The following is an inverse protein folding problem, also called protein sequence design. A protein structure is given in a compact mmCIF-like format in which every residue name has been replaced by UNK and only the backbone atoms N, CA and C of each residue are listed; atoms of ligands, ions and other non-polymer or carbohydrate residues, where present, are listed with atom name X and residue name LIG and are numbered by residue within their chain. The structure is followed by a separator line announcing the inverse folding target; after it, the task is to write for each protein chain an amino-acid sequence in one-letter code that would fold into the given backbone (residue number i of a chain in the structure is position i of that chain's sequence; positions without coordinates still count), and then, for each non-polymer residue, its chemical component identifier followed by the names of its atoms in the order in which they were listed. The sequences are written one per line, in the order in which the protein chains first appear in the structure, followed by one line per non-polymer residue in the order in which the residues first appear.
data_IF_369418921026
#
_entry.id   IF_369418921026
#
_cell.length_a   1.000
_cell.length_b   1.000
_cell.length_c   1.000
_cell.angle_alpha   90.00
_cell.angle_beta   90.00
_cell.angle_gamma   90.00
#
_symmetry.space_group_name_H-M   'P 1'
#
loop_
_entity.id
_entity.type
_entity.pdbx_description
1 polymer ?
#
# COMPACT_ATOMS: atom_id res chain seq x y z
N UNK A 1 2.18 5.32 26.64
CA UNK A 1 2.35 5.40 25.05
C UNK A 1 1.23 5.48 24.67
N UNK A 2 2.03 6.28 23.50
CA UNK A 2 0.31 5.72 22.07
C UNK A 2 0.01 4.35 21.62
N UNK A 3 -1.17 4.51 21.76
CA UNK A 3 -1.87 3.11 21.06
C UNK A 3 -1.85 2.86 19.75
N UNK A 4 -1.81 4.40 19.20
CA UNK A 4 -1.50 4.12 17.44
C UNK A 4 -0.68 5.63 16.73
N UNK A 5 -0.37 4.99 16.02
CA UNK A 5 1.06 6.33 15.27
C UNK A 5 0.42 6.24 14.01
N UNK A 6 0.55 7.64 12.95
CA UNK A 6 0.00 8.02 12.02
C UNK A 6 1.08 8.56 11.57
N UNK A 7 1.38 7.82 10.13
CA UNK A 7 2.72 8.89 8.90
C UNK A 7 1.27 8.98 7.96
N UNK A 8 1.47 10.16 7.44
CA UNK A 8 0.98 10.87 6.35
C UNK A 8 2.26 12.02 5.50
N UNK A 9 1.46 11.80 4.65
CA UNK A 9 2.14 13.01 3.59
C UNK A 9 1.68 14.18 3.55
N UNK A 10 2.30 15.03 3.46
CA UNK A 10 2.09 16.90 4.24
C UNK A 10 0.76 17.04 2.49
N UNK A 11 0.53 16.53 1.79
CA UNK A 11 -0.70 16.74 0.55
C UNK A 11 -1.44 16.29 1.05
N UNK A 12 -2.00 15.56 1.98
CA UNK A 12 -3.08 15.12 2.72
C UNK A 12 -4.55 15.95 3.13
N UNK A 13 -5.67 15.97 3.13
CA UNK A 13 -6.66 16.47 3.85
C UNK A 13 -7.55 15.84 4.24
N UNK A 14 -8.14 15.71 5.66
CA UNK A 14 -9.35 15.08 6.36
C UNK A 14 -9.88 15.22 6.88
N UNK A 15 -11.24 14.90 7.36
CA UNK A 15 -12.16 15.55 8.50
C UNK A 15 -11.51 15.02 9.47
N UNK A 16 -11.87 16.01 10.81
CA UNK A 16 -11.32 15.42 11.94
C UNK A 16 -11.82 13.86 12.28
N UNK A 17 -12.99 13.98 11.97
CA UNK A 17 -13.86 12.60 12.43
C UNK A 17 -13.26 11.33 11.58
N UNK A 18 -12.03 11.01 10.79
CA UNK A 18 -11.59 10.72 10.26
C UNK A 18 -10.59 9.68 10.92
N UNK A 19 -9.77 10.67 11.68
CA UNK A 19 -9.20 10.09 12.57
C UNK A 19 -9.36 9.11 13.79
N UNK A 20 -10.92 9.57 14.59
CA UNK A 20 -11.75 8.99 15.38
C UNK A 20 -11.94 7.78 15.15
N UNK A 21 -12.99 7.67 13.33
CA UNK A 21 -13.26 6.31 13.25
C UNK A 21 -12.32 5.34 13.04
N UNK A 22 -11.02 5.48 12.27
CA UNK A 22 -9.85 4.80 11.82
C UNK A 22 -9.80 3.90 13.19
N UNK A 23 -9.66 4.59 14.65
CA UNK A 23 -9.05 4.46 16.07
C UNK A 23 -10.22 3.70 16.55
N UNK A 24 -11.18 3.75 16.03
CA UNK A 24 -12.58 3.09 16.62
C UNK A 24 -12.86 1.53 16.15
N UNK A 25 -12.52 1.52 14.91
CA UNK A 25 -12.27 0.73 13.89
C UNK A 25 -11.31 -0.41 14.33
N UNK A 26 -10.09 0.21 14.35
CA UNK A 26 -8.87 -0.84 15.32
C UNK A 26 -9.20 -0.89 16.72
N UNK A 27 -9.79 -0.39 17.42
CA UNK A 27 -10.09 -1.03 18.89
C UNK A 27 -11.12 -2.01 18.98
N UNK A 28 -11.76 -2.12 18.17
CA UNK A 28 -12.85 -3.31 17.39
C UNK A 28 -12.22 -4.44 16.52
N UNK A 29 -11.23 -4.47 16.66
CA UNK A 29 -9.93 -5.33 15.69
C UNK A 29 -8.74 -5.59 16.44
N UNK A 30 -8.50 -6.13 17.24
CA UNK A 30 -7.14 -6.42 17.70
C UNK A 30 -6.01 -6.97 16.76
N UNK A 31 -6.74 -8.04 15.99
CA UNK A 31 -5.62 -8.18 14.95
C UNK A 31 -5.06 -7.53 13.82
N UNK A 32 -5.69 -6.40 13.59
CA UNK A 32 -5.16 -5.17 12.77
C UNK A 32 -4.42 -4.45 12.98
N UNK A 33 -3.39 -4.44 12.36
CA UNK A 33 -2.00 -3.66 12.35
C UNK A 33 -1.73 -2.52 11.43
N UNK A 34 -2.37 -2.47 10.48
CA UNK A 34 -2.61 -1.07 9.57
C UNK A 34 -3.51 -1.10 9.11
N UNK A 35 -4.18 0.20 8.96
CA UNK A 35 -5.51 0.69 8.58
C UNK A 35 -5.24 2.07 7.42
N UNK A 36 -6.03 1.82 6.07
CA UNK A 36 -5.90 2.89 5.12
C UNK A 36 -7.32 3.14 4.72
N UNK A 37 -7.79 4.33 4.80
CA UNK A 37 -9.19 4.63 4.54
C UNK A 37 -9.22 4.87 3.09
N UNK A 38 -10.42 5.34 2.49
CA UNK A 38 -10.65 5.38 0.96
C UNK A 38 -9.93 6.73 1.10
N UNK A 39 -9.42 6.80 -0.58
CA UNK A 39 -8.40 8.10 -0.56
C UNK A 39 -9.26 8.45 -1.90
N UNK A 40 -9.36 10.07 -2.23
CA UNK A 40 -9.81 10.10 -3.61
C UNK A 40 -8.84 11.46 -3.88
N UNK A 41 -8.64 11.75 -5.01
CA UNK A 41 -8.18 13.12 -5.84
C UNK A 41 -8.47 14.59 -5.61
N UNK A 42 -8.27 15.94 -5.42
CA UNK A 42 -9.35 16.82 -5.04
C UNK A 42 -10.13 16.99 -6.01
N UNK A 43 -10.09 16.29 -7.19
CA UNK A 43 -11.69 15.70 -8.34
C UNK A 43 -12.70 15.39 -7.85
N UNK A 44 -12.55 14.45 -6.88
CA UNK A 44 -13.46 13.45 -6.16
C UNK A 44 -12.71 12.17 -7.06
N UNK A 45 -11.99 11.83 -7.97
CA UNK A 45 -11.88 10.59 -8.06
C UNK A 45 -11.26 9.63 -7.66
N UNK A 46 -11.22 8.59 -7.56
CA UNK A 46 -10.88 7.60 -6.68
C UNK A 46 -9.20 7.21 -7.39
N UNK A 47 -8.30 7.33 -6.27
CA UNK A 47 -7.40 6.76 -6.13
C UNK A 47 -7.36 5.15 -5.32
N UNK A 48 -6.70 4.54 -6.42
CA UNK A 48 -6.33 3.15 -6.40
C UNK A 48 -5.43 2.96 -5.59
N UNK A 49 -5.07 2.90 -4.22
CA UNK A 49 -4.03 2.53 -3.47
C UNK A 49 -4.17 1.19 -3.00
N UNK A 50 -4.97 0.15 -2.98
CA UNK A 50 -4.84 -0.82 -2.76
C UNK A 50 -4.17 -1.75 -3.60
N UNK A 51 -2.91 -2.69 -3.45
CA UNK A 51 -2.34 -3.10 -4.26
C UNK A 51 -1.86 -4.91 -4.01
N UNK A 52 -1.42 -5.63 -4.81
CA UNK A 52 -0.62 -6.61 -4.52
C UNK A 52 0.62 -6.47 -4.25
N UNK A 53 1.89 -7.64 -3.23
CA UNK A 53 2.84 -7.58 -3.58
C UNK A 53 3.46 -7.30 -4.29
N UNK A 54 4.72 -6.09 -5.02
CA UNK A 54 4.77 -6.19 -6.53
C UNK A 54 5.89 -7.07 -7.05
N UNK A 55 5.61 -7.66 -8.35
CA UNK A 55 6.72 -8.33 -9.02
C UNK A 55 7.91 -7.27 -10.16
N UNK A 56 8.85 -7.58 -10.12
CA UNK A 56 9.59 -6.52 -10.88
C UNK A 56 9.06 -6.26 -12.47
N UNK A 57 8.23 -7.20 -12.85
CA UNK A 57 7.18 -6.52 -14.09
C UNK A 57 6.31 -5.28 -13.50
N UNK A 58 5.50 -5.38 -12.37
CA UNK A 58 5.05 -4.40 -12.17
C UNK A 58 5.54 -2.75 -11.38
N UNK A 59 6.68 -3.25 -11.07
CA UNK A 59 7.35 -1.87 -10.86
C UNK A 59 8.47 -1.70 -11.79
N UNK A 60 9.85 -2.09 -12.40
CA UNK A 60 10.28 -1.93 -13.38
C UNK A 60 9.76 -2.26 -15.13
N UNK A 61 9.27 -3.25 -14.93
CA UNK A 61 8.70 -3.71 -16.80
C UNK A 61 7.80 -3.00 -16.92
N UNK A 62 6.72 -2.49 -16.37
CA UNK A 62 5.47 -2.19 -16.86
C UNK A 62 5.90 -0.66 -18.08
N UNK A 63 7.02 -0.10 -17.49
CA UNK A 63 7.15 1.27 -18.17
C UNK A 63 7.72 0.88 -19.84
N UNK A 64 7.95 -0.25 -19.77
CA UNK A 64 8.56 -1.16 -21.47
C UNK A 64 7.60 -1.73 -22.15
N UNK A 65 6.46 -2.30 -21.28
CA UNK A 65 5.57 -2.78 -21.98
C UNK A 65 4.28 -1.97 -22.92
N UNK A 66 3.63 -3.00 -23.88
CA UNK A 66 2.91 -2.24 -25.04
C UNK A 66 1.59 -1.94 -24.07
N UNK A 67 1.24 -0.56 -24.52
CA UNK A 67 0.08 0.10 -23.74
C UNK A 67 -1.22 -0.56 -23.23
N UNK A 68 -1.75 -1.63 -23.92
CA UNK A 68 -2.63 -2.63 -23.98
C UNK A 68 -2.14 -3.50 -22.20
N UNK A 69 -1.18 -3.77 -22.74
CA UNK A 69 -0.40 -4.90 -21.44
C UNK A 69 -0.02 -4.23 -20.22
N UNK A 70 0.00 -3.36 -20.27
CA UNK A 70 -0.04 -2.05 -19.20
C UNK A 70 -0.94 -1.71 -18.39
N UNK A 71 -1.65 -1.56 -19.47
CA UNK A 71 -3.14 -0.80 -18.61
C UNK A 71 -3.87 -2.39 -17.86
N UNK A 72 -3.40 -3.37 -18.43
CA UNK A 72 -4.13 -5.03 -17.95
C UNK A 72 -3.37 -5.02 -16.59
N UNK A 73 -1.89 -5.08 -16.88
CA UNK A 73 -0.95 -5.11 -14.95
C UNK A 73 -1.48 -4.46 -14.32
N UNK A 74 -1.75 -2.90 -14.47
CA UNK A 74 -1.96 -2.24 -13.53
C UNK A 74 -3.07 -2.18 -13.17
N UNK A 75 -4.13 -2.42 -13.73
CA UNK A 75 -6.10 -3.16 -13.50
C UNK A 75 -5.92 -4.08 -11.95
N UNK A 76 -4.59 -5.09 -12.77
CA UNK A 76 -4.68 -6.25 -11.94
C UNK A 76 -3.99 -5.69 -10.48
N UNK A 77 -2.66 -5.52 -10.70
CA UNK A 77 -1.79 -4.60 -9.30
C UNK A 77 -2.19 -3.81 -8.61
N UNK A 78 -3.03 -2.75 -9.16
CA UNK A 78 -4.00 -1.78 -8.67
C UNK A 78 -5.41 -2.31 -7.84
N UNK A 79 -5.47 -3.53 -8.05
CA UNK A 79 -6.80 -4.07 -8.08
C UNK A 79 -8.44 -2.98 -7.90
N UNK A 80 -7.83 -3.08 -9.34
CA UNK A 80 -9.13 -2.28 -10.15
C UNK A 80 -10.47 -2.74 -10.17
N UNK A 81 -10.69 -4.05 -10.57
CA UNK A 81 -11.64 -4.56 -11.11
C UNK A 81 -12.48 -4.70 -9.16
N UNK A 82 -11.85 -4.87 -8.39
CA UNK A 82 -12.75 -5.03 -6.49
C UNK A 82 -13.51 -3.84 -6.74
N UNK A 83 -14.08 -3.95 -5.69
CA UNK A 83 -15.16 -2.92 -4.97
C UNK A 83 -14.50 -1.78 -3.89
N UNK A 84 -13.91 -0.99 -4.51
CA UNK A 84 -13.51 -0.51 -3.34
C UNK A 84 -14.14 0.58 -1.88
N UNK A 85 -15.87 0.05 -2.21
CA UNK A 85 -17.11 0.27 -1.13
C UNK A 85 -16.93 -0.76 -0.13
N UNK A 86 -16.09 -1.85 -0.18
CA UNK A 86 -15.87 -3.07 0.77
C UNK A 86 -14.60 -3.09 1.22
N UNK A 87 -14.68 -3.01 2.53
CA UNK A 87 -13.62 -3.39 3.16
C UNK A 87 -12.67 -4.40 2.73
N UNK A 88 -11.51 -4.77 2.79
CA UNK A 88 -10.66 -6.08 2.46
C UNK A 88 -9.07 -5.58 3.57
N UNK A 89 -8.62 -6.54 3.01
CA UNK A 89 -7.30 -7.23 4.06
C UNK A 89 -6.23 -7.05 2.84
N UNK A 90 -5.35 -6.34 2.85
CA UNK A 90 -4.46 -5.78 1.29
C UNK A 90 -3.26 -6.07 1.55
N UNK A 91 -2.37 -6.64 1.25
CA UNK A 91 -0.69 -6.56 1.74
C UNK A 91 0.15 -5.51 1.10
N UNK A 92 -0.68 -4.75 0.59
CA UNK A 92 0.42 -3.58 0.63
C UNK A 92 -0.56 -2.09 0.45
N UNK A 93 -0.67 -1.58 1.31
CA UNK A 93 -1.61 -0.14 1.63
C UNK A 93 -0.30 0.72 0.83
N UNK A 94 -0.68 1.97 0.31
CA UNK A 94 0.24 3.09 -0.43
C UNK A 94 0.68 3.80 1.52
N UNK A 95 2.23 4.17 1.27
CA UNK A 95 2.47 5.00 2.23
C UNK A 95 1.97 6.45 2.70
N UNK A 96 1.29 7.15 1.56
CA UNK A 96 0.81 8.28 1.60
C UNK A 96 -0.04 8.39 2.70
N UNK A 97 -1.09 6.98 3.50
CA UNK A 97 -2.04 7.55 4.82
C UNK A 97 -1.91 6.03 5.66
N UNK A 98 -0.72 5.71 6.50
CA UNK A 98 -0.67 5.12 7.13
C UNK A 98 -1.14 5.03 8.86
N UNK A 99 -2.02 4.58 9.30
CA UNK A 99 -2.67 3.92 10.76
C UNK A 99 -2.27 2.74 11.07
N UNK A 100 -1.64 2.99 12.34
CA UNK A 100 -0.83 1.85 12.43
C UNK A 100 -0.94 1.36 13.74
N UNK A 101 -0.69 0.27 14.23
CA UNK A 101 -0.87 0.29 16.24
C UNK A 101 0.37 -0.20 16.22
N UNK A 102 0.69 0.59 16.92
CA UNK A 102 2.51 0.80 17.84
C UNK A 102 2.75 -0.47 18.29
N UNK A 103 2.06 -1.53 19.22
CA UNK A 103 2.26 -2.98 19.57
C UNK A 103 2.60 -3.76 18.47
N UNK A 104 1.78 -3.59 17.22
CA UNK A 104 1.98 -4.41 15.89
C UNK A 104 3.59 -3.85 15.24
N UNK A 105 3.67 -2.32 15.31
CA UNK A 105 4.81 -2.31 14.73
C UNK A 105 6.16 -2.39 15.69
N UNK A 106 6.40 -2.32 17.05
CA UNK A 106 7.03 -3.39 18.07
C UNK A 106 7.59 -4.25 17.74
N UNK A 107 6.82 -5.15 17.31
CA UNK A 107 6.71 -6.73 16.84
C UNK A 107 7.07 -7.19 15.66
N UNK A 108 6.96 -6.21 14.39
CA UNK A 108 7.17 -6.51 13.22
C UNK A 108 8.26 -5.22 12.96
N UNK A 109 8.90 -4.39 13.80
CA UNK A 109 10.39 -3.45 13.86
C UNK A 109 9.90 -2.53 12.56
N UNK A 110 10.01 -1.30 12.92
CA UNK A 110 9.66 0.29 12.56
C UNK A 110 9.91 -0.01 10.99
N UNK A 111 10.21 1.46 10.43
CA UNK A 111 10.38 1.40 9.43
C UNK A 111 12.12 0.82 9.04
N UNK A 112 12.22 0.49 7.93
CA UNK A 112 13.91 -0.21 7.53
C UNK A 112 14.72 1.34 6.73
N UNK A 113 15.62 1.42 7.69
CA UNK A 113 16.24 3.08 7.00
C UNK A 113 16.86 2.75 6.05
N UNK A 114 17.59 1.46 5.13
CA UNK A 114 17.84 1.35 3.76
C UNK A 114 17.11 2.06 3.04
N UNK A 115 15.78 2.14 3.25
CA UNK A 115 14.52 2.82 2.10
C UNK A 115 14.31 4.26 2.60
N UNK A 116 15.22 5.21 1.99
CA UNK A 116 15.08 6.45 2.46
C UNK A 116 13.50 7.04 1.87
N UNK A 117 13.00 6.44 0.14
CA UNK A 117 12.11 6.83 -0.33
C UNK A 117 11.55 6.11 -1.40
N UNK A 118 10.10 5.77 -1.38
CA UNK A 118 9.73 4.54 -2.36
C UNK A 118 10.15 3.01 -1.91
N UNK A 119 9.19 2.13 -1.19
CA UNK A 119 9.83 0.72 -1.11
C UNK A 119 9.89 0.71 1.05
N UNK A 120 9.52 1.88 1.04
CA UNK A 120 9.29 1.63 2.43
C UNK A 120 8.33 1.48 3.02
N UNK A 121 6.80 2.03 2.39
CA UNK A 121 6.01 1.39 2.57
C UNK A 121 5.62 0.04 2.31
N UNK A 122 5.96 -0.32 1.40
CA UNK A 122 5.73 -1.68 0.54
C UNK A 122 6.61 -2.68 1.71
N UNK A 123 7.57 -2.60 1.98
CA UNK A 123 8.44 -3.18 3.01
C UNK A 123 7.40 -3.63 4.52
N UNK A 124 7.04 -2.06 5.06
CA UNK A 124 6.27 -2.26 6.26
C UNK A 124 4.88 -2.96 6.09
N UNK A 125 4.49 -2.56 5.34
CA UNK A 125 3.27 -3.30 4.78
C UNK A 125 3.31 -4.76 4.72
N UNK A 126 4.43 -5.45 4.34
CA UNK A 126 4.33 -6.83 3.61
C UNK A 126 4.79 -7.52 4.97
N UNK A 127 5.81 -6.92 5.98
CA UNK A 127 5.57 -7.38 7.11
C UNK A 127 4.56 -7.28 8.46
N UNK A 128 3.79 -6.23 8.19
CA UNK A 128 2.73 -5.92 8.90
C UNK A 128 1.69 -7.46 8.65
N UNK A 129 1.70 -7.54 7.34
CA UNK A 129 1.00 -8.67 6.67
C UNK A 129 0.93 -9.49 6.97
N UNK A 130 2.03 -10.08 7.56
CA UNK A 130 2.72 -11.05 7.44
C UNK A 130 2.26 -12.05 9.43
N UNK A 131 1.80 -10.87 10.14
CA UNK A 131 1.71 -10.89 11.58
C UNK A 131 0.09 -10.55 11.72
N UNK A 132 0.03 -9.63 10.64
CA UNK A 132 -1.58 -9.09 11.01
C UNK A 132 -2.24 -8.53 10.30
N UNK A 133 -3.61 -8.22 10.34
CA UNK A 133 -4.16 -8.10 8.81
C UNK A 133 -3.67 -6.44 8.64
N UNK A 134 -4.02 -6.15 7.38
CA UNK A 134 -4.05 -4.36 6.79
C UNK A 134 -4.67 -4.44 5.75
N UNK A 135 -5.54 -3.37 6.87
CA UNK A 135 -7.14 -2.91 6.02
C UNK A 135 -7.15 -2.00 5.67
N UNK A 136 -8.03 -2.23 4.26
CA UNK A 136 -8.65 -0.82 3.43
C UNK A 136 -9.95 -0.62 4.14
N UNK A 137 -10.31 0.34 4.57
CA UNK A 137 -11.45 0.82 5.28
C UNK A 137 -12.04 1.72 4.40
N UNK A 138 -13.51 1.42 3.56
CA UNK A 138 -14.15 2.63 3.19
C UNK A 138 -15.09 3.26 3.91
N UNK A 139 -15.15 3.01 5.33
CA UNK A 139 -16.23 4.11 5.82
C UNK A 139 -15.47 5.13 6.52
N UNK A 140 -14.00 5.86 6.19
CA UNK A 140 -13.39 6.83 6.20
C UNK A 140 -12.88 7.12 4.75
N UNK A 141 -12.37 8.23 4.74
CA UNK A 141 -12.23 8.83 3.26
C UNK A 141 -10.76 10.22 3.88
N UNK A 142 -10.17 10.09 3.39
CA UNK A 142 -9.51 11.39 2.76
C UNK A 142 -9.05 11.71 1.42
N UNK A 143 -8.39 12.96 1.12
CA UNK A 143 -8.18 13.36 0.15
C UNK A 143 -7.02 13.66 -0.08
N UNK A 144 -5.77 13.30 -1.08
CA UNK A 144 -4.77 13.09 -1.39
C UNK A 144 -4.11 13.81 -2.74
N UNK A 145 -3.50 15.33 -3.02
CA UNK A 145 -3.04 16.32 -3.71
C UNK A 145 -2.27 15.43 -4.97
N UNK A 146 -1.31 14.43 -4.42
CA UNK A 146 -0.50 13.36 -5.45
C UNK A 146 0.02 14.11 -6.43
N UNK A 147 1.28 15.27 -5.91
CA UNK A 147 2.43 15.38 -7.00
C UNK A 147 3.24 14.62 -7.68
N UNK A 148 3.27 12.99 -8.14
CA UNK A 148 3.90 12.26 -8.93
C UNK A 148 5.38 12.68 -9.12
N UNK A 149 6.06 13.05 -7.99
CA UNK A 149 7.43 14.28 -8.00
C UNK A 149 8.71 13.33 -8.48
N UNK A 150 8.33 11.93 -8.70
CA UNK A 150 9.10 10.90 -9.20
C UNK A 150 9.35 10.93 -10.19
N UNK A 151 8.32 11.43 -11.15
CA UNK A 151 7.99 11.30 -12.64
C UNK A 151 9.15 12.58 -13.20
N UNK A 152 9.22 13.85 -12.61
CA UNK A 152 9.58 15.35 -12.84
C UNK A 152 10.80 15.52 -12.68
N UNK A 153 11.57 14.53 -11.71
CA UNK A 153 13.12 14.71 -11.43
C UNK A 153 14.13 13.70 -11.52
N UNK A 154 14.72 13.69 -11.94
CA UNK A 154 15.87 12.57 -12.69
C UNK A 154 16.63 11.80 -11.30
N UNK A 155 16.57 12.82 -9.78
CA UNK A 155 17.33 12.18 -8.86
C UNK A 155 16.56 11.25 -8.11
N UNK A 156 15.08 11.75 -7.93
CA UNK A 156 13.99 10.79 -7.56
C UNK A 156 13.68 9.76 -8.56
N UNK A 157 13.73 9.86 -9.31
CA UNK A 157 14.08 8.21 -10.22
C UNK A 157 14.89 7.37 -9.72
N UNK A 158 16.29 7.79 -9.80
CA UNK A 158 17.55 7.13 -9.46
C UNK A 158 17.13 6.72 -7.79
N UNK A 159 16.99 7.46 -7.03
CA UNK A 159 16.50 6.58 -5.70
C UNK A 159 15.13 5.79 -5.65
N UNK A 160 14.31 6.38 -6.53
CA UNK A 160 13.47 5.26 -6.48
C UNK A 160 13.84 3.46 -7.19
N UNK A 161 14.34 3.51 -7.82
CA UNK A 161 15.07 2.91 -9.15
C UNK A 161 16.10 1.93 -7.94
N UNK A 162 17.00 2.87 -6.94
CA UNK A 162 18.01 2.27 -5.78
C UNK A 162 16.35 1.27 -5.06
N UNK A 163 16.12 1.80 -4.34
CA UNK A 163 15.27 0.99 -3.58
C UNK A 163 14.20 -0.19 -3.70
N UNK A 164 13.81 0.01 -5.23
CA UNK A 164 13.32 -0.82 -5.76
C UNK A 164 13.89 -2.06 -5.76
N UNK A 165 15.13 -1.79 -6.35
CA UNK A 165 16.36 -2.92 -6.56
C UNK A 165 16.70 -3.36 -4.69
N UNK A 166 16.98 -2.59 -3.63
CA UNK A 166 16.68 -3.16 -2.41
C UNK A 166 15.47 -3.98 -1.64
N UNK A 167 14.44 -3.27 -2.10
CA UNK A 167 13.12 -4.28 -1.67
C UNK A 167 13.26 -5.48 -2.68
N UNK A 168 13.81 -5.95 -3.73
CA UNK A 168 13.57 -6.94 -4.27
C UNK A 168 14.98 -8.11 -3.93
N UNK A 169 16.13 -7.40 -3.73
CA UNK A 169 17.42 -7.87 -2.84
C UNK A 169 17.32 -8.69 -1.43
N UNK A 170 16.36 -7.89 -0.55
CA UNK A 170 15.51 -8.57 0.73
C UNK A 170 14.87 -9.31 0.32
N UNK A 171 13.78 -9.28 -0.44
CA UNK A 171 12.39 -10.41 -0.69
C UNK A 171 12.44 -11.57 -1.67
N UNK A 172 13.52 -11.18 -2.75
CA UNK A 172 13.55 -12.08 -3.59
C UNK A 172 12.82 -11.51 -4.76
N UNK A 173 13.28 -11.63 -6.20
CA UNK A 173 12.83 -11.23 -7.36
C UNK A 173 12.13 -12.02 -8.09
N UNK A 174 12.78 -13.32 -8.92
CA UNK A 174 11.45 -13.86 -9.42
C UNK A 174 11.05 -15.41 -8.48
N UNK A 175 11.65 -15.58 -7.26
CA UNK A 175 11.33 -16.54 -6.10
C UNK A 175 11.22 -16.40 -5.24
N UNK A 176 9.82 -16.01 -5.07
CA UNK A 176 9.31 -15.23 -4.21
C UNK A 176 7.55 -16.04 -3.73
N UNK A 177 7.76 -17.22 -2.87
CA UNK A 177 7.05 -18.23 -2.89
C UNK A 177 5.57 -17.29 -1.88
N UNK A 178 6.03 -16.84 -1.27
CA UNK A 178 5.41 -15.80 -0.08
C UNK A 178 4.64 -14.95 -0.87
N UNK A 179 5.63 -14.05 -1.61
CA UNK A 179 4.45 -12.96 -2.48
C UNK A 179 3.60 -13.71 -3.40
N UNK A 180 3.96 -14.97 -3.57
CA UNK A 180 3.44 -15.74 -4.82
C UNK A 180 2.18 -15.76 -3.93
N UNK A 181 1.66 -17.01 -2.77
CA UNK A 181 0.76 -17.61 -1.94
C UNK A 181 -0.26 -16.08 -1.47
N UNK A 182 0.82 -14.68 -1.00
CA UNK A 182 -0.59 -14.13 -0.86
C UNK A 182 -1.48 -13.40 -1.87
N UNK A 183 -1.01 -13.06 -2.67
CA UNK A 183 -1.05 -12.66 -3.97
C UNK A 183 -2.14 -13.53 -4.69
N UNK A 184 -1.65 -15.38 -4.77
CA UNK A 184 -2.96 -15.34 -5.00
C UNK A 184 -4.26 -15.86 -3.85
N UNK A 185 -3.86 -15.94 -2.84
CA UNK A 185 -5.06 -15.97 -1.88
C UNK A 185 -5.85 -14.74 -2.28
N UNK A 186 -5.53 -13.44 -1.84
CA UNK A 186 -6.25 -12.42 -2.22
C UNK A 186 -6.86 -12.29 -3.53
N UNK A 187 -6.20 -12.14 -4.69
CA UNK A 187 -6.99 -12.60 -6.04
C UNK A 187 -8.03 -13.36 -6.05
N UNK A 188 -7.80 -14.60 -5.30
CA UNK A 188 -9.57 -15.53 -5.15
C UNK A 188 -10.25 -15.02 -4.14
N UNK A 189 -9.67 -14.48 -3.06
CA UNK A 189 -10.81 -13.83 -2.12
C UNK A 189 -11.71 -12.65 -2.75
N UNK A 190 -10.95 -12.16 -4.24
CA UNK A 190 -11.83 -10.62 -4.70
C UNK A 190 -12.15 -11.84 -5.75
N UNK A 191 -12.33 -13.01 -6.23
CA UNK A 191 -13.14 -13.40 -7.27
C UNK A 191 -12.68 -13.09 -8.69
N UNK A 192 -11.11 -12.69 -8.72
CA UNK A 192 -10.56 -12.30 -9.87
C UNK A 192 -10.30 -13.63 -11.08
N UNK A 193 -11.55 -13.76 -11.88
CA UNK A 193 -11.21 -14.66 -12.64
C UNK A 193 -10.54 -14.08 -14.11
N UNK A 194 -8.95 -14.88 -14.14
CA UNK A 194 -8.47 -14.52 -15.72
C UNK A 194 -9.08 -15.08 -16.94
#
# INVERSE_FOLDING_TARGET
GAKYHVVLNPDIRFAPETIESLACYMDAHEDVGQIMPKVFYPDGRLQYLCKLLPTPADLIFRRFLPTGWAKKSRERFELRFSDYDKEKNIPFLSGCFMFLRVEALCKVGLFDERFFMYGEDIDLSRRMHLQYRTMYYPGASIVHLHEAASYKNRRMLLIHIRNIIRYFNKWGWFFDAQRRKINRRLLKDLNYNR
#
